data_IF_770432882719
#
_entry.id   IF_770432882719
#
_cell.length_a   1.000
_cell.length_b   1.000
_cell.length_c   1.000
_cell.angle_alpha   90.00
_cell.angle_beta   90.00
_cell.angle_gamma   90.00
#
_symmetry.space_group_name_H-M   'P 1'
#
loop_
_entity.id
_entity.type
_entity.pdbx_description
1 polymer ?
#
# COMPACT_ATOMS: atom_id res chain seq x y z
N UNK A 1 -17.53 2.13 -25.36
CA UNK A 1 -16.41 1.84 -24.33
C UNK A 1 -16.86 2.68 -23.35
N UNK A 2 -16.12 2.28 -22.04
CA UNK A 2 -16.46 2.50 -20.68
C UNK A 2 -16.41 4.29 -20.62
N UNK A 3 -17.04 5.03 -19.87
CA UNK A 3 -16.75 6.26 -19.81
C UNK A 3 -15.42 6.34 -18.67
N UNK A 4 -15.93 5.57 -17.64
CA UNK A 4 -14.58 5.73 -16.68
C UNK A 4 -14.12 4.49 -15.97
N UNK A 5 -13.16 4.10 -16.06
CA UNK A 5 -12.48 2.88 -15.62
C UNK A 5 -11.64 2.92 -14.01
N UNK A 6 -11.76 1.92 -13.39
CA UNK A 6 -11.47 1.81 -12.00
C UNK A 6 -10.35 1.30 -12.00
N UNK A 7 -9.44 1.35 -11.56
CA UNK A 7 -8.30 0.52 -11.11
C UNK A 7 -7.87 0.09 -9.55
N UNK A 8 -7.45 -0.69 -9.14
CA UNK A 8 -6.64 -1.10 -8.02
C UNK A 8 -5.28 -0.45 -8.43
N UNK A 9 -4.63 -0.70 -7.33
CA UNK A 9 -2.98 -0.03 -6.93
C UNK A 9 -1.88 -1.44 -7.15
N UNK A 10 -2.23 -1.64 -5.70
CA UNK A 10 -1.12 -3.26 -5.39
C UNK A 10 -1.58 -4.81 -6.37
N UNK A 11 -0.91 -5.11 -7.41
CA UNK A 11 -0.98 -6.13 -7.80
C UNK A 11 -1.92 -6.19 -8.98
N UNK A 12 -1.81 -4.76 -10.16
CA UNK A 12 -2.48 -4.21 -10.91
C UNK A 12 -1.99 -3.12 -11.49
N UNK A 13 -1.46 -2.36 -10.95
CA UNK A 13 -0.60 -0.82 -11.52
C UNK A 13 1.26 -1.31 -10.70
N UNK A 14 1.23 -1.94 -9.47
CA UNK A 14 2.72 -2.23 -8.90
C UNK A 14 2.07 -3.52 -8.42
N UNK A 15 3.22 -4.14 -8.59
CA UNK A 15 3.99 -5.17 -8.22
C UNK A 15 4.52 -5.41 -6.74
N UNK A 16 3.53 -6.37 -6.22
CA UNK A 16 3.71 -6.49 -4.47
C UNK A 16 4.91 -7.45 -4.17
N UNK A 17 5.94 -7.25 -3.86
CA UNK A 17 6.92 -8.04 -3.29
C UNK A 17 7.24 -8.14 -1.77
N UNK A 18 6.65 -9.13 -0.89
CA UNK A 18 6.47 -9.02 0.61
C UNK A 18 7.74 -9.20 0.76
N UNK A 19 8.61 -10.24 0.08
CA UNK A 19 9.52 -10.46 0.64
C UNK A 19 10.52 -9.65 0.86
N UNK A 20 10.64 -8.39 0.27
CA UNK A 20 11.13 -7.27 0.52
C UNK A 20 11.33 -7.10 2.02
N UNK A 21 9.90 -6.88 1.97
CA UNK A 21 9.71 -6.28 3.57
C UNK A 21 10.06 -7.44 4.63
N UNK A 22 9.42 -8.75 4.58
CA UNK A 22 9.06 -9.39 5.36
C UNK A 22 11.08 -10.33 6.06
N UNK A 23 11.50 -10.36 5.17
CA UNK A 23 12.97 -10.67 5.24
C UNK A 23 13.92 -9.58 5.83
N UNK A 24 14.08 -8.42 5.66
CA UNK A 24 14.57 -7.65 6.61
C UNK A 24 13.96 -7.47 8.16
N UNK A 25 12.55 -7.44 8.08
CA UNK A 25 11.98 -7.36 9.45
C UNK A 25 12.10 -8.45 9.77
N UNK A 26 12.22 -9.69 9.36
CA UNK A 26 12.95 -10.78 9.96
C UNK A 26 13.84 -10.87 10.90
N UNK A 27 14.56 -10.73 10.19
CA UNK A 27 16.30 -10.30 10.66
C UNK A 27 16.45 -9.67 11.39
N UNK A 28 15.66 -8.56 11.60
CA UNK A 28 15.59 -7.37 13.01
C UNK A 28 14.88 -7.23 13.86
N UNK A 29 13.91 -8.60 13.83
CA UNK A 29 12.84 -9.05 14.84
C UNK A 29 13.54 -10.69 15.82
N UNK A 30 12.96 -10.56 16.76
CA UNK A 30 12.88 -12.18 17.69
C UNK A 30 12.27 -13.14 17.17
N UNK A 31 11.48 -13.06 16.18
CA UNK A 31 10.07 -13.82 15.93
C UNK A 31 10.34 -14.69 14.66
N UNK A 32 10.04 -15.42 14.55
CA UNK A 32 9.85 -16.19 13.04
C UNK A 32 9.53 -15.72 11.88
N UNK A 33 10.28 -15.67 10.19
CA UNK A 33 9.77 -15.18 9.33
C UNK A 33 8.11 -15.37 8.87
N UNK A 34 7.85 -16.37 9.56
CA UNK A 34 6.13 -17.01 9.39
C UNK A 34 5.30 -15.64 10.41
N UNK A 35 5.88 -15.80 11.41
CA UNK A 35 5.07 -14.76 12.44
C UNK A 35 5.43 -12.99 11.76
N UNK A 36 6.24 -12.90 11.45
CA UNK A 36 6.56 -11.68 10.89
C UNK A 36 5.38 -11.36 9.74
N UNK A 37 5.63 -12.09 8.85
CA UNK A 37 5.12 -12.40 7.46
C UNK A 37 3.42 -12.40 7.67
N UNK A 38 3.03 -12.95 8.74
CA UNK A 38 1.58 -12.83 9.25
C UNK A 38 1.03 -11.60 9.46
N UNK A 39 1.82 -11.40 10.16
CA UNK A 39 1.37 -9.76 10.58
C UNK A 39 1.70 -8.89 9.31
N UNK A 40 3.05 -8.40 8.80
CA UNK A 40 3.08 -7.59 7.96
C UNK A 40 2.12 -7.92 6.77
N UNK A 41 2.05 -8.98 6.42
CA UNK A 41 1.03 -9.31 4.86
C UNK A 41 -0.32 -8.57 5.02
N UNK A 42 -0.86 -9.04 6.04
CA UNK A 42 -2.24 -8.55 5.88
C UNK A 42 -2.95 -8.64 8.03
N UNK A 43 -2.19 -8.51 8.69
CA UNK A 43 -2.42 -8.55 10.22
C UNK A 43 -3.54 -7.61 10.47
N UNK A 44 -3.66 -8.03 11.91
CA UNK A 44 -4.34 -6.44 12.09
C UNK A 44 -4.25 -4.72 12.82
N UNK A 45 -2.69 -5.15 12.68
CA UNK A 45 -2.06 -3.60 12.62
C UNK A 45 -2.11 -3.20 11.35
N UNK A 46 -1.57 -3.59 10.49
CA UNK A 46 -1.57 -3.77 8.83
C UNK A 46 -2.92 -3.16 8.38
N UNK A 47 -4.08 -3.66 9.00
CA UNK A 47 -5.31 -3.40 8.74
C UNK A 47 -5.81 -2.14 9.10
N UNK A 48 -5.86 -1.95 10.52
CA UNK A 48 -5.71 -0.89 11.03
C UNK A 48 -5.02 0.31 10.42
N UNK A 49 -3.86 0.20 10.22
CA UNK A 49 -3.24 1.32 9.29
C UNK A 49 -3.87 1.56 7.72
N UNK A 50 -4.25 0.58 7.22
CA UNK A 50 -4.91 0.77 6.06
C UNK A 50 -6.45 1.49 6.00
N UNK A 51 -7.12 1.36 7.71
CA UNK A 51 -8.60 1.91 8.12
C UNK A 51 -8.25 3.49 8.23
N UNK A 52 -7.00 3.91 8.42
CA UNK A 52 -6.21 4.94 8.93
C UNK A 52 -7.01 5.06 10.14
N UNK A 53 -6.84 4.10 11.15
CA UNK A 53 -6.93 4.54 12.70
C UNK A 53 -4.98 4.97 12.92
N UNK A 54 -3.75 4.42 12.67
CA UNK A 54 -3.14 4.99 12.88
C UNK A 54 -1.90 5.99 11.99
N UNK A 55 -1.67 6.76 12.55
CA UNK A 55 -0.82 8.06 12.20
C UNK A 55 0.79 6.64 11.54
N UNK A 56 1.08 7.23 10.74
CA UNK A 56 2.56 6.20 10.06
C UNK A 56 3.60 6.17 11.70
N UNK A 57 3.71 6.85 12.63
CA UNK A 57 4.36 6.84 13.31
C UNK A 57 3.88 5.78 14.46
N UNK A 58 2.54 5.65 14.55
CA UNK A 58 1.83 5.06 15.38
C UNK A 58 1.93 3.18 14.58
N UNK A 59 1.58 2.77 13.42
CA UNK A 59 1.79 1.79 12.87
C UNK A 59 3.49 1.20 13.19
N UNK A 60 4.25 2.21 12.76
CA UNK A 60 5.44 1.79 12.52
C UNK A 60 5.73 1.36 14.36
N UNK A 61 5.85 1.74 15.60
CA UNK A 61 5.96 1.49 16.49
C UNK A 61 4.95 0.15 17.44
N UNK A 62 3.61 0.38 16.88
CA UNK A 62 2.73 -0.58 17.01
C UNK A 62 3.05 -2.60 16.04
N UNK A 63 3.81 -1.98 14.82
CA UNK A 63 4.62 -3.31 13.84
C UNK A 63 5.78 -3.79 14.86
N UNK A 64 6.83 -2.84 15.04
CA UNK A 64 7.64 -2.90 15.93
C UNK A 64 7.51 -3.50 17.13
N UNK A 65 6.76 -3.08 18.03
CA UNK A 65 6.07 -3.74 19.15
C UNK A 65 5.78 -5.30 19.06
N UNK A 66 4.95 -5.51 18.26
CA UNK A 66 4.14 -6.52 17.75
C UNK A 66 5.22 -7.96 17.37
N UNK A 67 6.38 -7.48 16.16
CA UNK A 67 7.25 -8.33 16.08
C UNK A 67 8.34 -8.22 16.97
N UNK A 68 8.45 -7.43 17.98
CA UNK A 68 9.99 -7.40 18.63
C UNK A 68 10.75 -6.84 17.84
N UNK A 69 10.75 -6.22 17.19
CA UNK A 69 11.97 -5.25 16.59
C UNK A 69 11.98 -3.93 17.12
N UNK A 70 13.77 -3.61 17.11
CA UNK A 70 13.99 -2.48 17.27
C UNK A 70 14.77 -1.50 16.67
N UNK A 71 13.93 -0.99 15.51
CA UNK A 71 14.50 -0.40 14.04
C UNK A 71 13.63 1.21 14.26
N UNK A 72 14.74 1.89 14.01
CA UNK A 72 14.50 3.32 13.79
C UNK A 72 13.01 3.87 12.85
N UNK A 73 12.68 4.71 12.28
CA UNK A 73 11.36 5.17 11.75
C UNK A 73 11.70 4.74 10.52
N UNK A 74 12.52 5.87 10.05
CA UNK A 74 13.26 6.08 9.00
C UNK A 74 13.42 4.70 7.78
N UNK A 75 14.58 3.69 8.87
CA UNK A 75 14.48 2.90 8.44
C UNK A 75 13.27 1.19 7.97
N UNK A 76 12.37 1.82 8.89
CA UNK A 76 11.14 1.37 8.56
C UNK A 76 10.66 1.41 7.59
N UNK A 77 10.31 2.93 7.13
CA UNK A 77 9.85 3.32 6.32
C UNK A 77 10.47 2.79 4.84
N UNK A 78 11.83 3.11 4.85
CA UNK A 78 12.42 2.12 3.85
C UNK A 78 12.46 0.74 3.49
N UNK A 79 12.18 0.10 4.23
CA UNK A 79 11.96 -1.58 4.33
C UNK A 79 10.43 -1.61 3.51
N UNK A 80 9.60 -0.84 3.89
CA UNK A 80 7.95 -0.90 4.38
C UNK A 80 7.67 -0.89 2.94
N UNK A 81 8.62 0.61 2.11
CA UNK A 81 8.36 0.55 0.87
C UNK A 81 8.62 -0.04 -0.58
N UNK A 82 9.47 -0.85 -0.01
CA UNK A 82 10.45 -1.84 -0.81
C UNK A 82 9.51 -3.04 -1.60
N UNK A 83 8.31 -3.24 -0.35
CA UNK A 83 7.20 -4.12 -1.26
C UNK A 83 6.94 -3.67 -2.83
N UNK A 84 6.54 -2.30 -3.18
CA UNK A 84 6.51 -1.65 -4.12
C UNK A 84 6.95 -1.80 -5.45
N UNK A 85 6.80 -2.04 -6.66
CA UNK A 85 7.60 -1.92 -7.77
C UNK A 85 6.68 -1.35 -8.82
N UNK A 86 6.56 -0.49 -9.53
CA UNK A 86 6.28 -0.02 -11.11
C UNK A 86 6.16 -1.11 -11.97
N UNK A 87 4.87 -1.09 -12.11
CA UNK A 87 4.32 -2.06 -13.92
C UNK A 87 4.79 -0.91 -14.92
N UNK A 88 5.58 -0.61 -15.55
CA UNK A 88 6.05 -0.13 -16.56
C UNK A 88 4.59 -0.03 -17.40
N UNK A 89 4.82 -1.43 -17.96
CA UNK A 89 3.22 -2.12 -18.94
C UNK A 89 2.05 -1.44 -18.68
N UNK A 90 1.57 -1.61 -17.75
CA UNK A 90 0.82 -0.78 -17.05
C UNK A 90 0.76 0.42 -16.46
N UNK A 91 1.74 1.40 -16.39
CA UNK A 91 1.86 2.86 -16.63
C UNK A 91 1.80 3.33 -17.78
N UNK A 92 1.94 2.71 -18.58
CA UNK A 92 2.24 3.39 -20.23
C UNK A 92 0.80 2.53 -20.59
N UNK A 93 -0.02 1.83 -19.98
CA UNK A 93 -1.49 1.64 -20.35
C UNK A 93 -2.36 2.87 -19.71
N UNK A 94 -2.35 3.40 -18.80
CA UNK A 94 -2.48 4.49 -17.60
C UNK A 94 -3.07 5.71 -18.66
N UNK A 95 -1.48 5.93 -18.78
CA UNK A 95 -1.23 7.24 -20.22
C UNK A 95 -2.35 6.96 -20.71
N UNK A 96 -2.26 5.71 -21.91
CA UNK A 96 -2.69 5.68 -22.52
C UNK A 96 -4.71 5.82 -22.53
N UNK A 97 -5.13 5.19 -21.77
CA UNK A 97 -6.37 5.25 -21.34
C UNK A 97 -7.31 6.79 -20.83
N UNK A 98 -5.99 7.42 -19.68
CA UNK A 98 -6.53 8.81 -19.28
C UNK A 98 -6.58 9.89 -20.51
N UNK A 99 -5.97 9.63 -21.83
CA UNK A 99 -6.52 10.75 -22.56
C UNK A 99 -7.70 10.48 -23.22
N UNK A 100 -8.41 9.55 -23.09
CA UNK A 100 -10.02 9.25 -23.68
C UNK A 100 -11.18 8.66 -22.37
N UNK A 101 -10.26 8.59 -20.93
CA UNK A 101 -11.65 7.74 -20.15
C UNK A 101 -11.24 8.57 -18.95
N UNK A 102 -12.24 8.77 -18.42
CA UNK A 102 -12.34 8.63 -16.52
C UNK A 102 -11.48 8.16 -15.91
N UNK A 103 -10.37 8.41 -14.77
CA UNK A 103 -9.87 7.09 -14.24
C UNK A 103 -9.71 7.78 -13.17
N UNK A 104 -10.33 6.30 -12.72
CA UNK A 104 -10.40 6.65 -10.51
C UNK A 104 -9.47 5.96 -10.36
N UNK A 105 -8.57 5.42 -8.91
CA UNK A 105 -7.39 4.83 -8.20
C UNK A 105 -8.48 4.46 -7.47
N UNK A 106 -8.50 3.28 -6.94
CA UNK A 106 -9.59 2.60 -5.86
C UNK A 106 -8.76 1.29 -4.95
N UNK A 107 -7.82 1.63 -4.19
CA UNK A 107 -6.94 1.20 -3.40
C UNK A 107 -7.28 0.99 -1.84
N UNK A 108 -6.99 -0.32 -1.08
CA UNK A 108 -6.71 -0.71 0.29
C UNK A 108 -5.10 -0.03 0.45
N UNK A 109 -4.80 0.81 1.00
CA UNK A 109 -3.27 1.12 1.73
C UNK A 109 -3.45 1.52 2.80
N UNK A 110 -2.24 2.15 3.11
CA UNK A 110 -2.03 2.43 4.12
C UNK A 110 -1.31 4.19 4.08
N UNK A 111 -0.99 5.09 5.09
CA UNK A 111 -0.54 6.15 4.60
C UNK A 111 0.61 6.27 4.28
N UNK A 112 2.17 5.52 4.79
CA UNK A 112 3.10 5.40 4.11
C UNK A 112 3.02 4.93 2.45
N UNK A 113 2.75 3.86 2.13
CA UNK A 113 2.54 3.45 0.81
C UNK A 113 2.40 4.36 0.33
N UNK A 114 1.19 4.98 0.15
CA UNK A 114 0.53 5.92 -0.59
C UNK A 114 0.94 7.33 -0.87
N UNK A 115 1.72 7.71 0.18
CA UNK A 115 2.84 8.39 0.44
C UNK A 115 3.53 8.44 -0.87
N UNK A 116 4.68 7.09 -0.86
CA UNK A 116 5.54 7.08 -1.41
C UNK A 116 5.08 6.80 -2.50
N UNK A 117 3.99 6.35 -3.02
CA UNK A 117 3.61 5.76 -4.33
C UNK A 117 3.63 7.53 -5.30
N UNK A 118 2.81 8.35 -4.46
CA UNK A 118 2.14 9.59 -5.00
C UNK A 118 3.40 10.56 -5.24
N UNK A 119 4.75 10.02 -4.71
CA UNK A 119 5.98 10.38 -4.68
C UNK A 119 7.00 10.22 -6.18
N UNK A 120 6.51 8.85 -6.05
CA UNK A 120 8.12 8.14 -6.98
C UNK A 120 7.00 7.38 -8.07
N UNK A 121 5.83 7.07 -8.52
CA UNK A 121 5.40 6.87 -9.45
C UNK A 121 4.25 7.96 -10.50
N UNK A 122 5.03 8.49 -10.99
CA UNK A 122 4.64 9.74 -12.08
C UNK A 122 3.06 9.46 -13.13
N UNK A 123 3.06 8.05 -13.16
CA UNK A 123 1.88 7.44 -13.85
C UNK A 123 0.36 8.16 -13.15
N UNK A 124 0.37 8.10 -11.90
CA UNK A 124 -0.67 8.49 -10.79
C UNK A 124 -1.42 9.32 -11.30
N UNK A 125 -0.06 10.43 -11.37
CA UNK A 125 -0.71 11.75 -11.64
C UNK A 125 -2.31 11.90 -12.81
N UNK A 126 -2.34 10.65 -13.60
CA UNK A 126 -3.42 10.52 -14.68
C UNK A 126 -4.47 10.19 -14.38
N UNK A 127 -4.63 10.42 -12.91
CA UNK A 127 -6.09 9.81 -12.32
C UNK A 127 -6.84 10.89 -11.74
N UNK A 128 -8.24 11.05 -12.09
CA UNK A 128 -9.17 12.00 -11.64
C UNK A 128 -9.43 12.14 -10.26
N UNK A 129 -9.38 10.85 -9.39
CA UNK A 129 -9.75 10.69 -8.00
C UNK A 129 -9.35 9.51 -7.51
N UNK A 130 -9.29 9.12 -6.21
CA UNK A 130 -8.52 8.33 -5.62
C UNK A 130 -9.80 8.04 -4.69
N UNK A 131 -10.02 7.15 -4.08
CA UNK A 131 -10.48 6.26 -3.34
C UNK A 131 -9.54 5.27 -2.73
N UNK A 132 -9.39 6.18 -1.25
CA UNK A 132 -8.01 5.25 -0.68
C UNK A 132 -8.70 4.74 0.64
N UNK A 133 -8.31 3.71 1.21
CA UNK A 133 -8.66 2.90 2.25
C UNK A 133 -8.54 3.85 3.56
N UNK A 134 -7.59 4.19 3.80
CA UNK A 134 -7.29 4.86 4.77
C UNK A 134 -7.33 6.10 5.37
N UNK A 135 -7.78 6.64 4.30
CA UNK A 135 -8.72 7.98 4.23
C UNK A 135 -10.10 8.15 4.25
N UNK A 136 -10.97 6.91 3.65
CA UNK A 136 -12.01 6.66 3.87
C UNK A 136 -12.55 6.19 5.25
N UNK A 137 -11.44 5.25 5.86
CA UNK A 137 -11.76 4.19 6.98
C UNK A 137 -12.97 3.31 6.28
N UNK A 138 -12.71 2.98 4.70
CA UNK A 138 -13.12 1.75 3.97
C UNK A 138 -12.27 0.65 3.69
N UNK A 139 -12.55 -0.92 3.75
CA UNK A 139 -11.47 -1.49 3.00
C UNK A 139 -12.80 -2.15 2.27
N UNK A 140 -12.28 -2.47 1.26
CA UNK A 140 -12.13 -3.69 -0.19
C UNK A 140 -12.08 -4.78 0.52
N UNK A 141 -13.24 -6.23 0.33
CA UNK A 141 -14.37 -6.36 -0.40
C UNK A 141 -15.57 -5.84 0.60
N UNK A 142 -15.51 -4.62 1.54
CA UNK A 142 -16.70 -4.09 2.05
C UNK A 142 -17.48 -4.12 1.26
N UNK A 143 -19.16 -3.71 1.02
CA UNK A 143 -19.63 -3.44 -0.09
C UNK A 143 -19.83 -1.71 0.18
N UNK A 144 -19.77 -1.02 1.12
CA UNK A 144 -19.62 -0.21 1.76
C UNK A 144 -18.66 1.08 1.15
N UNK A 145 -17.79 0.20 0.83
CA UNK A 145 -16.23 0.76 -0.14
C UNK A 145 -16.68 1.32 -1.72
N UNK A 146 -18.00 0.24 -1.75
CA UNK A 146 -18.27 1.08 -3.54
C UNK A 146 -19.37 2.01 -3.69
N UNK A 147 -19.87 2.40 -2.63
CA UNK A 147 -21.32 3.12 -2.66
C UNK A 147 -20.99 4.57 -2.18
#
# INVERSE_FOLDING_TARGET
MAATIIFDLGGVLLHLDWHKACTPLAELSNQSYEAVSTEVRNGPIVQSSMLGQLTPQEFHRSICAKIQADVAFDQFIDIWNRILREDEDMAALVKELGRCHRLILASNTDGIHIAHSMENFEFLGAFDRYFLSNEMGLLKPDPTYFQ
#
